data_IF_268156966402
#
_entry.id   IF_268156966402
#
_cell.length_a   1.000
_cell.length_b   1.000
_cell.length_c   1.000
_cell.angle_alpha   90.00
_cell.angle_beta   90.00
_cell.angle_gamma   90.00
#
_symmetry.space_group_name_H-M   'P 1'
#
loop_
_entity.id
_entity.type
_entity.pdbx_description
1 polymer ?
#
# COMPACT_ATOMS: atom_id res chain seq x y z
N UNK A 1 20.21 2.46 -22.37
CA UNK A 1 19.09 1.64 -22.44
C UNK A 1 18.03 2.77 -22.30
N UNK A 2 17.16 2.32 -22.57
CA UNK A 2 15.45 3.27 -22.13
C UNK A 2 15.20 2.95 -20.81
N UNK A 3 14.81 3.81 -19.80
CA UNK A 3 14.76 3.56 -18.52
C UNK A 3 13.59 2.83 -18.32
N UNK A 4 12.61 2.57 -17.17
CA UNK A 4 11.49 2.11 -17.15
C UNK A 4 10.30 3.77 -17.19
N UNK A 5 9.33 3.53 -18.48
CA UNK A 5 8.94 4.86 -18.71
C UNK A 5 7.84 4.34 -19.26
N UNK A 6 6.72 4.76 -19.22
CA UNK A 6 5.13 4.78 -20.02
C UNK A 6 5.17 5.25 -21.37
N UNK A 7 4.30 5.08 -22.10
CA UNK A 7 3.98 5.93 -23.53
C UNK A 7 3.39 7.47 -22.61
N UNK A 8 3.70 7.88 -21.52
CA UNK A 8 3.12 9.54 -21.06
C UNK A 8 4.60 9.71 -20.51
N UNK A 9 5.13 8.80 -20.71
CA UNK A 9 6.40 10.12 -20.33
C UNK A 9 6.65 9.78 -18.52
N UNK A 10 5.81 9.04 -17.74
CA UNK A 10 6.16 8.98 -16.50
C UNK A 10 7.02 7.90 -16.23
N UNK A 11 8.12 8.17 -15.48
CA UNK A 11 9.20 7.17 -15.27
C UNK A 11 8.67 6.16 -14.15
N UNK A 12 8.90 5.10 -14.27
CA UNK A 12 8.82 4.20 -13.43
C UNK A 12 10.13 3.92 -12.38
N UNK A 13 9.50 3.86 -10.83
CA UNK A 13 10.75 3.80 -9.88
C UNK A 13 10.52 2.81 -8.81
N UNK A 14 8.91 2.74 -8.35
CA UNK A 14 8.53 2.30 -7.44
C UNK A 14 7.73 0.51 -7.60
N UNK A 15 8.01 -0.60 -7.34
CA UNK A 15 7.33 -1.74 -7.26
C UNK A 15 7.01 -2.22 -5.96
N UNK A 16 5.63 -2.31 -5.95
CA UNK A 16 4.85 -2.80 -4.84
C UNK A 16 4.79 -4.54 -5.41
N UNK A 17 4.84 -5.01 -4.42
CA UNK A 17 5.31 -6.51 -4.26
C UNK A 17 4.92 -7.37 -3.43
N UNK A 18 3.39 -8.06 -3.58
CA UNK A 18 2.07 -8.80 -3.35
C UNK A 18 3.12 -10.36 -3.18
N UNK A 19 4.07 -10.12 -1.63
CA UNK A 19 4.49 -11.90 -1.11
C UNK A 19 3.21 -12.95 -1.60
N UNK A 20 2.48 -12.30 -1.38
CA UNK A 20 1.00 -13.77 -0.90
C UNK A 20 -0.37 -13.19 -0.98
N UNK A 21 -1.38 -13.68 -0.97
CA UNK A 21 -2.58 -13.13 -1.40
C UNK A 21 -3.57 -13.66 -0.05
N UNK A 22 -3.18 -14.44 0.79
CA UNK A 22 -3.56 -15.10 1.90
C UNK A 22 -3.35 -13.31 3.09
N UNK A 23 -4.71 -13.16 3.54
CA UNK A 23 -4.77 -12.18 4.48
C UNK A 23 -5.52 -13.21 6.14
N UNK A 24 -4.84 -12.62 7.35
CA UNK A 24 -5.69 -12.47 8.57
C UNK A 24 -6.73 -11.82 8.77
N UNK A 25 -6.72 -10.79 8.24
CA UNK A 25 -8.02 -9.98 8.00
C UNK A 25 -9.37 -10.49 7.24
N UNK A 26 -9.82 -10.02 7.22
CA UNK A 26 -11.31 -9.92 6.19
C UNK A 26 -12.27 -8.28 5.66
N UNK A 27 -11.15 -7.39 5.41
CA UNK A 27 -11.75 -5.99 5.67
C UNK A 27 -12.93 -6.22 4.34
N UNK A 28 -14.20 -5.38 4.74
CA UNK A 28 -15.46 -5.59 4.09
C UNK A 28 -15.10 -4.81 3.15
N UNK A 29 -13.83 -3.52 3.03
CA UNK A 29 -13.58 -2.64 1.56
C UNK A 29 -13.03 -4.15 0.68
N UNK A 30 -12.01 -4.76 0.72
CA UNK A 30 -11.08 -5.55 0.14
C UNK A 30 -11.16 -6.94 -0.03
N UNK A 31 -12.20 -8.01 0.62
CA UNK A 31 -12.43 -9.06 0.29
C UNK A 31 -13.81 -9.55 0.38
N UNK A 32 -14.28 -10.76 0.26
CA UNK A 32 -15.24 -11.38 0.66
C UNK A 32 -15.63 -11.90 2.18
N UNK A 33 -16.40 -12.07 2.60
CA UNK A 33 -16.62 -12.77 3.89
C UNK A 33 -15.96 -14.10 3.93
N UNK A 34 -16.38 -14.65 3.15
CA UNK A 34 -15.87 -16.42 3.08
C UNK A 34 -14.42 -16.07 2.41
N UNK A 35 -13.86 -14.88 1.97
CA UNK A 35 -12.57 -15.09 1.53
C UNK A 35 -12.39 -15.59 -0.09
N UNK A 36 -11.84 -15.60 -0.80
CA UNK A 36 -11.41 -15.84 -2.03
C UNK A 36 -10.45 -17.08 -2.40
N UNK A 37 -10.48 -18.03 -3.43
CA UNK A 37 -9.71 -19.65 -3.94
C UNK A 37 -8.09 -18.76 -3.69
N UNK A 38 -7.60 -19.33 -2.76
CA UNK A 38 -6.07 -19.34 -2.56
C UNK A 38 -5.02 -20.14 -3.61
N UNK A 39 -4.39 -18.88 -4.62
CA UNK A 39 -3.54 -19.72 -5.24
C UNK A 39 -2.88 -21.10 -4.40
N UNK A 40 -2.27 -21.62 -5.09
CA UNK A 40 -1.64 -23.23 -5.03
C UNK A 40 -0.34 -22.62 -4.85
N UNK A 41 0.67 -23.26 -4.03
CA UNK A 41 1.75 -22.43 -3.64
C UNK A 41 2.89 -22.82 -4.69
N UNK A 42 2.73 -23.90 -5.76
CA UNK A 42 3.44 -23.68 -6.92
C UNK A 42 3.19 -22.68 -7.72
N UNK A 43 2.24 -22.02 -7.41
CA UNK A 43 2.06 -21.04 -8.51
C UNK A 43 2.20 -19.14 -7.57
N UNK A 44 2.67 -19.23 -6.40
CA UNK A 44 3.09 -17.92 -5.96
C UNK A 44 4.95 -17.84 -6.15
N UNK A 45 5.46 -16.97 -6.28
CA UNK A 45 6.52 -16.67 -6.43
C UNK A 45 7.43 -16.40 -5.20
N UNK A 46 8.83 -17.35 -5.16
CA UNK A 46 9.37 -17.78 -4.26
C UNK A 46 10.20 -16.32 -4.03
N UNK A 47 11.03 -16.38 -2.81
CA UNK A 47 11.54 -15.01 -2.59
C UNK A 47 12.79 -14.76 -3.19
N UNK A 48 13.23 -15.92 -3.71
CA UNK A 48 14.40 -15.76 -4.65
C UNK A 48 14.07 -15.29 -6.04
N UNK A 49 12.83 -15.39 -6.16
CA UNK A 49 12.02 -15.14 -7.77
C UNK A 49 11.98 -13.75 -7.33
N UNK A 50 11.09 -13.39 -6.71
CA UNK A 50 11.04 -11.85 -5.89
C UNK A 50 12.40 -11.57 -6.01
N UNK A 51 13.30 -11.47 -5.56
CA UNK A 51 14.96 -10.76 -5.72
C UNK A 51 14.77 -11.05 -7.22
N UNK A 52 15.04 -11.70 -7.69
CA UNK A 52 15.53 -11.66 -9.06
C UNK A 52 14.79 -10.82 -10.28
N UNK A 53 13.04 -11.14 -9.82
CA UNK A 53 12.66 -9.49 -10.69
C UNK A 53 13.02 -8.31 -10.25
N UNK A 54 13.04 -8.28 -8.99
CA UNK A 54 13.81 -6.66 -8.53
C UNK A 54 15.22 -6.64 -9.41
N UNK A 55 16.47 -7.40 -8.97
CA UNK A 55 17.38 -7.78 -9.84
C UNK A 55 17.35 -7.37 -11.16
N UNK A 56 16.64 -7.86 -11.77
CA UNK A 56 16.55 -7.46 -13.29
C UNK A 56 15.84 -5.77 -13.67
N UNK A 57 15.33 -5.07 -12.35
CA UNK A 57 14.71 -4.36 -12.92
C UNK A 57 15.15 -2.97 -12.72
N UNK A 58 16.02 -3.49 -11.59
CA UNK A 58 17.19 -2.45 -11.03
C UNK A 58 18.05 -1.47 -11.77
N UNK A 59 18.61 -2.35 -12.92
CA UNK A 59 19.03 -1.58 -14.11
C UNK A 59 18.58 -0.42 -14.77
N UNK A 60 17.31 -1.05 -15.29
CA UNK A 60 16.34 -0.21 -16.04
C UNK A 60 15.65 0.94 -15.01
N UNK A 61 15.99 1.18 -13.64
CA UNK A 61 15.46 2.54 -13.21
C UNK A 61 14.85 1.96 -11.89
N UNK A 62 14.55 0.94 -11.46
CA UNK A 62 13.87 0.78 -10.18
C UNK A 62 14.62 1.14 -8.81
N UNK A 63 14.17 1.79 -8.12
CA UNK A 63 14.97 1.87 -6.98
C UNK A 63 13.99 1.38 -5.46
N UNK A 64 12.80 1.79 -5.77
CA UNK A 64 11.76 1.99 -4.67
C UNK A 64 11.00 0.17 -4.43
N UNK A 65 10.77 -0.28 -2.85
CA UNK A 65 10.29 -1.44 -3.26
C UNK A 65 9.20 -1.40 -1.80
N UNK A 66 7.94 -2.10 -2.30
CA UNK A 66 7.13 -2.38 -1.19
C UNK A 66 6.59 -3.09 -1.07
N UNK A 67 6.71 -3.98 -0.02
CA UNK A 67 6.54 -5.28 0.37
C UNK A 67 5.38 -5.40 0.65
N UNK A 68 3.91 -6.17 -0.14
CA UNK A 68 2.73 -6.12 0.31
C UNK A 68 2.38 -7.39 0.14
N UNK A 69 0.61 -7.91 0.05
CA UNK A 69 -0.08 -8.99 -0.12
C UNK A 69 -1.35 -8.95 -0.16
N UNK A 70 -2.04 -9.56 0.81
CA UNK A 70 -3.06 -9.61 1.54
C UNK A 70 -2.26 -9.34 3.05
N UNK A 71 -1.40 -10.30 3.69
CA UNK A 71 -0.69 -9.32 5.02
C UNK A 71 0.22 -9.88 4.62
N UNK A 72 1.80 -9.29 4.70
CA UNK A 72 2.76 -10.12 3.78
C UNK A 72 3.66 -10.77 5.57
N UNK A 73 3.14 -10.20 6.68
CA UNK A 73 4.00 -10.82 7.53
C UNK A 73 3.09 -11.85 7.89
N UNK A 74 2.37 -12.67 7.56
CA UNK A 74 1.95 -14.28 8.03
C UNK A 74 2.54 -15.28 7.27
N UNK A 75 3.11 -14.61 5.97
CA UNK A 75 4.77 -15.25 4.87
C UNK A 75 5.59 -15.67 5.73
N UNK A 76 5.93 -16.90 6.12
CA UNK A 76 7.25 -17.13 7.14
C UNK A 76 8.06 -16.75 6.73
N UNK A 77 9.30 -16.20 7.39
CA UNK A 77 10.66 -16.17 7.25
C UNK A 77 10.99 -14.29 5.95
N UNK A 78 9.66 -13.53 6.07
CA UNK A 78 9.58 -12.07 5.40
C UNK A 78 11.24 -11.86 5.63
N UNK A 79 11.56 -11.51 6.83
CA UNK A 79 12.81 -11.01 6.89
C UNK A 79 13.86 -11.22 5.99
N UNK A 80 13.95 -12.28 5.46
CA UNK A 80 14.92 -13.24 4.39
C UNK A 80 14.72 -12.66 3.27
N UNK A 81 13.15 -12.42 2.54
CA UNK A 81 12.95 -11.45 2.08
C UNK A 81 13.80 -9.83 1.75
N UNK A 82 13.02 -9.29 3.29
CA UNK A 82 13.72 -7.86 3.10
C UNK A 82 15.71 -7.93 2.93
N UNK A 83 16.08 -9.26 3.56
CA UNK A 83 17.75 -9.05 3.33
C UNK A 83 18.38 -9.36 1.53
N UNK A 84 17.24 -10.04 1.14
CA UNK A 84 17.47 -10.53 -0.46
C UNK A 84 17.17 -8.99 -1.33
N UNK A 85 16.61 -8.25 -1.19
CA UNK A 85 15.81 -7.21 -1.82
C UNK A 85 17.02 -5.84 -1.31
N UNK A 86 17.68 -5.43 0.00
CA UNK A 86 18.98 -5.16 0.61
C UNK A 86 20.13 -5.14 -0.07
N UNK A 87 20.61 -6.73 -0.68
CA UNK A 87 21.26 -6.91 -1.61
C UNK A 87 21.49 -6.48 -3.14
N UNK A 88 20.43 -6.02 -3.11
CA UNK A 88 20.30 -5.01 -4.72
C UNK A 88 20.96 -3.88 -4.41
N UNK A 89 22.08 -3.38 -5.32
CA UNK A 89 22.63 -2.56 -5.22
C UNK A 89 21.76 -0.84 -5.20
N UNK A 90 21.47 -1.11 -6.43
CA UNK A 90 20.00 0.13 -7.02
C UNK A 90 18.49 0.15 -6.07
N UNK A 91 18.62 -0.78 -5.37
CA UNK A 91 17.43 -0.51 -4.29
C UNK A 91 17.95 0.52 -3.23
N UNK A 92 17.24 1.85 -2.82
CA UNK A 92 17.17 2.77 -2.56
C UNK A 92 16.52 2.84 -0.73
N UNK A 93 15.15 2.35 -0.94
CA UNK A 93 14.24 2.35 -0.33
C UNK A 93 13.31 0.95 -0.39
N UNK A 94 13.30 0.45 1.07
CA UNK A 94 12.21 -1.10 1.24
C UNK A 94 11.44 -0.93 2.21
N UNK A 95 9.97 -0.65 1.86
CA UNK A 95 8.90 -0.43 2.89
C UNK A 95 7.66 -1.49 2.80
N UNK A 96 7.35 -1.83 4.17
CA UNK A 96 6.38 -2.32 4.08
C UNK A 96 5.01 -1.75 4.41
N UNK A 97 3.91 -2.38 3.61
CA UNK A 97 2.61 -2.82 3.98
C UNK A 97 2.37 -3.69 5.06
N UNK A 98 1.42 -3.18 5.99
CA UNK A 98 0.93 -4.36 7.02
C UNK A 98 -0.94 -3.89 7.43
N UNK A 99 -1.09 -4.97 8.29
CA UNK A 99 -2.26 -4.68 9.01
C UNK A 99 -1.26 -4.11 10.58
N UNK A 100 -1.00 -4.70 10.74
CA UNK A 100 0.34 -4.44 11.90
C UNK A 100 -0.22 -5.46 13.05
N UNK A 101 -0.71 -6.25 12.91
CA UNK A 101 -1.27 -7.42 13.70
C UNK A 101 0.09 -8.14 14.56
N UNK A 102 0.74 -8.29 13.48
CA UNK A 102 2.74 -8.83 14.21
C UNK A 102 3.95 -8.03 14.20
N UNK A 103 3.55 -6.87 13.92
CA UNK A 103 4.47 -5.81 14.17
C UNK A 103 5.26 -5.94 15.64
N UNK A 104 4.69 -6.16 16.66
CA UNK A 104 5.35 -6.60 17.46
C UNK A 104 6.32 -7.60 18.57
N UNK A 105 6.05 -8.38 17.07
CA UNK A 105 6.67 -9.61 17.44
C UNK A 105 8.18 -9.49 16.31
N UNK A 106 7.79 -9.03 14.97
CA UNK A 106 8.87 -9.05 13.85
C UNK A 106 9.34 -7.77 13.60
N UNK A 107 9.21 -6.42 14.35
CA UNK A 107 9.38 -5.20 13.70
C UNK A 107 11.13 -5.18 14.09
N UNK A 108 12.05 -5.75 15.01
CA UNK A 108 13.24 -5.93 15.06
C UNK A 108 13.82 -6.33 14.22
N UNK A 109 13.39 -7.53 13.94
CA UNK A 109 13.86 -8.72 13.06
C UNK A 109 13.86 -8.42 11.32
N UNK A 110 12.73 -7.35 11.55
CA UNK A 110 12.93 -6.51 9.91
C UNK A 110 13.43 -5.46 10.25
N UNK A 111 13.97 -4.70 10.63
CA UNK A 111 14.64 -3.35 11.13
C UNK A 111 15.71 -3.98 10.44
N UNK A 112 16.06 -5.09 11.21
CA UNK A 112 17.76 -5.84 11.31
C UNK A 112 17.90 -5.78 10.07
N UNK A 113 17.31 -6.65 9.61
CA UNK A 113 17.06 -7.15 7.74
C UNK A 113 17.36 -6.22 6.72
N UNK A 114 16.93 -4.57 6.46
CA UNK A 114 16.95 -3.54 6.40
C UNK A 114 15.90 -3.13 6.22
N UNK A 115 14.55 -3.19 6.19
CA UNK A 115 13.32 -2.50 6.60
C UNK A 115 13.70 -1.15 6.98
N UNK A 116 13.46 -0.36 6.15
CA UNK A 116 12.90 1.36 6.25
C UNK A 116 12.22 1.83 7.29
N UNK A 117 10.42 1.31 6.71
CA UNK A 117 9.93 1.73 7.23
C UNK A 117 8.48 0.77 6.82
N UNK A 118 7.43 1.82 7.50
CA UNK A 118 6.45 0.57 7.77
C UNK A 118 4.94 1.84 7.23
N UNK A 119 3.85 1.22 6.87
CA UNK A 119 3.11 1.68 6.09
C UNK A 119 2.07 0.59 6.79
N UNK A 120 1.21 0.68 7.96
CA UNK A 120 0.36 0.30 8.86
C UNK A 120 -1.28 0.90 8.27
N UNK A 121 -2.21 -0.10 8.40
CA UNK A 121 -3.57 -0.14 7.44
C UNK A 121 -3.98 -0.22 8.80
N UNK A 122 -4.89 0.93 9.54
CA UNK A 122 -5.18 1.35 10.81
C UNK A 122 -6.62 2.23 10.72
N UNK A 123 -7.79 1.17 10.30
CA UNK A 123 -8.76 1.66 9.74
C UNK A 123 -9.91 1.97 11.12
N UNK A 124 -9.69 1.85 12.77
CA UNK A 124 -10.02 2.02 13.80
C UNK A 124 -9.08 2.11 14.95
N UNK A 125 -9.11 2.95 15.61
CA UNK A 125 -8.17 2.98 17.37
C UNK A 125 -9.59 2.24 18.19
N UNK A 126 -10.67 1.97 18.09
CA UNK A 126 -11.52 1.40 18.91
C UNK A 126 -11.07 -0.53 18.73
N UNK A 127 -10.96 -1.20 19.90
CA UNK A 127 -11.08 -2.82 19.16
C UNK A 127 -12.36 -3.40 18.76
N UNK A 128 -13.39 -3.15 19.10
CA UNK A 128 -15.06 -3.35 18.52
C UNK A 128 -15.26 -2.69 17.04
N UNK A 129 -14.75 -1.87 16.68
CA UNK A 129 -14.72 -1.50 15.17
C UNK A 129 -13.48 -2.15 14.81
N UNK A 130 -12.60 -2.15 15.05
CA UNK A 130 -11.61 -3.09 14.27
C UNK A 130 -11.93 -4.61 14.19
N UNK A 131 -12.89 -5.10 14.95
CA UNK A 131 -13.19 -6.53 14.83
C UNK A 131 -14.30 -6.40 13.86
N UNK A 132 -15.18 -5.18 13.70
CA UNK A 132 -16.13 -5.20 13.15
C UNK A 132 -15.76 -4.61 11.09
N UNK A 133 -15.01 -4.21 10.96
CA UNK A 133 -14.61 -3.67 9.83
C UNK A 133 -13.51 -5.06 9.27
N UNK A 134 -12.60 -5.27 10.19
CA UNK A 134 -11.70 -6.56 9.89
C UNK A 134 -12.46 -7.76 9.80
N UNK A 135 -13.59 -7.96 9.75
CA UNK A 135 -14.25 -9.27 10.04
C UNK A 135 -13.61 -10.67 10.85
N UNK A 136 -12.88 -9.64 11.77
CA UNK A 136 -12.06 -10.91 12.55
C UNK A 136 -11.91 -10.81 14.08
N UNK A 137 -12.48 -11.15 15.39
CA UNK A 137 -12.44 -11.14 16.63
C UNK A 137 -10.44 -11.04 16.79
N UNK A 138 -9.73 -9.65 17.51
CA UNK A 138 -8.50 -9.88 17.47
C UNK A 138 -8.28 -9.31 19.06
N UNK A 139 -7.25 -9.62 19.64
CA UNK A 139 -6.66 -8.82 20.63
C UNK A 139 -5.36 -7.62 20.42
N UNK A 140 -5.72 -6.76 19.15
CA UNK A 140 -5.24 -5.93 18.24
C UNK A 140 -5.24 -3.90 19.30
N UNK A 141 -3.81 -4.12 19.25
CA UNK A 141 -3.69 -2.64 19.71
C UNK A 141 -2.96 -1.63 18.62
N UNK A 142 -3.72 -1.14 17.97
CA UNK A 142 -2.98 -0.02 16.18
C UNK A 142 -1.72 0.35 16.87
N UNK A 143 -1.81 1.72 18.34
CA UNK A 143 -0.85 1.99 18.68
C UNK A 143 0.29 1.63 19.61
N UNK A 144 0.36 0.23 19.83
CA UNK A 144 1.28 -0.48 20.55
C UNK A 144 1.47 -0.89 19.34
N UNK A 145 1.17 -1.18 18.33
CA UNK A 145 1.88 -1.51 16.79
C UNK A 145 2.94 -0.91 16.19
N UNK A 146 2.36 0.63 16.50
CA UNK A 146 3.32 1.45 15.48
C UNK A 146 4.47 1.92 16.46
N UNK A 147 3.90 1.93 18.49
CA UNK A 147 5.02 2.24 18.93
C UNK A 147 5.94 0.86 18.76
N UNK A 148 6.15 -0.09 18.44
CA UNK A 148 6.75 -1.38 18.87
C UNK A 148 7.72 -1.34 16.80
N UNK A 149 7.17 -0.78 16.46
CA UNK A 149 7.99 -0.32 14.78
C UNK A 149 8.89 0.99 15.35
N UNK A 150 8.57 1.67 15.84
CA UNK A 150 8.43 2.97 16.21
C UNK A 150 10.20 2.63 16.91
N UNK A 151 10.15 1.78 18.14
CA UNK A 151 11.19 1.43 18.91
C UNK A 151 11.95 0.42 18.32
N UNK A 152 11.85 0.31 17.36
CA UNK A 152 12.56 -0.63 16.26
C UNK A 152 13.61 -0.07 15.56
N UNK A 153 12.99 1.58 15.21
CA UNK A 153 13.97 2.17 14.39
C UNK A 153 13.10 2.45 12.97
N UNK A 154 12.38 1.85 12.85
CA UNK A 154 11.75 1.67 11.66
C UNK A 154 10.14 2.90 11.50
N UNK A 155 11.45 4.12 10.33
CA UNK A 155 10.62 5.54 10.31
C UNK A 155 10.79 5.53 8.90
N UNK A 156 9.58 6.48 8.37
CA UNK A 156 8.43 7.23 9.27
C UNK A 156 7.50 6.14 9.54
N UNK A 157 6.89 5.90 10.68
CA UNK A 157 5.56 5.38 11.00
C UNK A 157 4.29 5.86 10.29
N UNK A 158 3.81 5.09 9.02
CA UNK A 158 2.42 5.63 8.33
C UNK A 158 1.04 4.87 9.04
N UNK A 159 0.33 5.64 9.36
CA UNK A 159 -1.10 4.90 9.75
C UNK A 159 -2.14 5.58 8.52
N UNK A 160 -2.58 4.39 7.76
CA UNK A 160 -3.22 4.52 6.59
C UNK A 160 -4.85 4.16 6.84
N UNK A 161 -5.37 4.96 6.57
CA UNK A 161 -6.79 4.92 7.47
C UNK A 161 -8.17 5.32 6.35
N UNK A 162 -8.55 4.15 5.81
CA UNK A 162 -9.63 4.34 4.41
C UNK A 162 -10.91 5.12 5.72
N UNK A 163 -11.26 5.82 5.09
CA UNK A 163 -12.37 6.24 5.83
C UNK A 163 -13.69 6.25 5.09
N UNK A 164 -14.57 5.96 6.58
CA UNK A 164 -15.64 5.15 5.65
C UNK A 164 -16.93 6.07 6.74
N UNK A 165 -17.86 6.89 5.58
CA UNK A 165 -18.86 7.56 6.75
C UNK A 165 -20.17 6.72 6.98
N UNK A 166 -20.27 7.03 8.66
CA UNK A 166 -21.19 6.61 9.27
C UNK A 166 -20.53 4.82 10.05
N UNK A 167 -18.93 4.63 9.63
CA UNK A 167 -18.35 3.11 9.87
C UNK A 167 -17.03 4.03 10.90
N UNK A 168 -16.34 4.80 10.26
CA UNK A 168 -15.05 5.05 11.95
C UNK A 168 -14.97 6.62 10.80
N UNK A 169 -15.87 7.19 10.25
CA UNK A 169 -15.30 8.66 9.68
C UNK A 169 -15.66 9.83 11.14
N UNK A 170 -16.29 9.14 12.02
CA UNK A 170 -16.00 9.74 13.67
C UNK A 170 -14.81 9.56 14.36
N UNK A 171 -13.97 9.23 14.13
CA UNK A 171 -12.17 8.84 14.17
C UNK A 171 -11.19 9.66 13.62
N UNK A 172 -12.10 10.60 12.78
CA UNK A 172 -10.93 11.22 11.93
C UNK A 172 -10.13 12.57 12.87
N UNK A 173 -10.71 12.82 13.83
CA UNK A 173 -10.10 13.93 14.87
C UNK A 173 -9.25 13.13 15.67
N UNK A 174 -9.74 12.06 16.21
CA UNK A 174 -8.46 11.05 17.03
C UNK A 174 -7.49 10.74 16.70
N UNK A 175 -7.32 9.91 14.96
CA UNK A 175 -6.36 10.31 14.15
C UNK A 175 -5.46 11.28 14.55
N UNK A 176 -5.99 12.74 13.84
CA UNK A 176 -5.33 14.23 13.51
C UNK A 176 -4.72 14.14 15.05
N UNK A 177 -5.53 13.93 16.48
CA UNK A 177 -4.50 14.22 17.44
C UNK A 177 -3.29 13.61 17.75
N UNK A 178 -3.01 12.48 16.71
CA UNK A 178 -2.09 11.36 17.03
C UNK A 178 -1.02 12.56 16.34
N UNK A 179 -1.20 12.43 15.33
CA UNK A 179 0.20 13.89 14.92
C UNK A 179 0.82 14.96 16.01
N UNK A 180 -0.22 15.30 16.56
CA UNK A 180 0.40 16.12 17.61
C UNK A 180 1.17 15.94 18.65
N UNK A 181 1.13 14.79 19.09
CA UNK A 181 1.32 13.72 20.24
C UNK A 181 2.42 12.87 19.72
N UNK A 182 2.76 12.10 18.48
CA UNK A 182 3.80 11.40 18.25
C UNK A 182 4.62 11.86 16.40
N UNK A 183 5.43 11.87 16.03
CA UNK A 183 6.18 11.81 15.07
C UNK A 183 5.24 10.49 14.11
N UNK A 184 4.37 10.26 14.14
CA UNK A 184 3.51 10.00 12.90
C UNK A 184 3.02 10.36 12.09
N UNK A 185 2.49 9.70 10.62
CA UNK A 185 1.92 10.35 9.41
C UNK A 185 0.56 9.59 9.72
N UNK A 186 -0.17 9.84 9.85
CA UNK A 186 -1.71 9.55 9.38
C UNK A 186 -2.16 9.92 8.30
N UNK A 187 -2.63 9.11 7.11
CA UNK A 187 -2.58 8.92 5.88
C UNK A 187 -4.32 8.38 5.61
N UNK A 188 -5.46 10.12 5.59
CA UNK A 188 -6.53 9.36 5.35
C UNK A 188 -7.00 8.93 3.68
N UNK A 189 -7.65 7.68 3.39
CA UNK A 189 -7.69 7.41 1.95
C UNK A 189 -9.28 7.19 1.66
N UNK A 190 -9.57 7.92 0.39
CA UNK A 190 -11.07 8.28 0.12
C UNK A 190 -11.32 6.70 0.34
N UNK A 191 -12.59 5.84 0.42
CA UNK A 191 -12.73 4.66 0.08
C UNK A 191 -13.15 4.11 -1.56
N UNK A 192 -12.66 2.82 -2.59
CA UNK A 192 -12.74 3.13 -3.66
C UNK A 192 -14.30 2.00 -3.33
N UNK A 193 -14.86 2.40 -4.91
CA UNK A 193 -15.76 1.22 -5.53
C UNK A 193 -14.77 -0.05 -5.92
N UNK A 194 -14.23 -1.29 -5.05
CA UNK A 194 -13.77 -1.78 -5.12
C UNK A 194 -14.39 -3.19 -4.11
N UNK A 195 -14.36 -4.60 -4.59
CA UNK A 195 -14.82 -5.52 -3.63
C UNK A 195 -15.86 -5.37 -3.57
N UNK A 196 -17.05 -6.25 -2.68
CA UNK A 196 -17.95 -5.98 -1.75
C UNK A 196 -19.05 -4.76 -1.39
N UNK A 197 -17.48 -3.69 -1.66
CA UNK A 197 -18.36 -2.36 -0.79
C UNK A 197 -18.77 -1.78 -2.35
N UNK A 198 -18.64 -2.22 -3.73
CA UNK A 198 -18.02 -1.39 -4.80
C UNK A 198 -20.17 -0.92 -4.65
N UNK A 199 -20.82 -1.69 -4.14
CA UNK A 199 -22.35 -1.37 -4.24
C UNK A 199 -22.51 0.11 -3.33
N UNK A 200 -22.32 -0.11 -2.72
CA UNK A 200 -22.30 0.81 -1.27
C UNK A 200 -21.52 1.83 -1.62
N UNK A 201 -20.47 1.60 -2.27
CA UNK A 201 -19.37 2.81 -1.76
C UNK A 201 -19.72 4.16 -2.20
N UNK A 202 -20.74 4.53 -2.71
CA UNK A 202 -20.99 6.03 -3.01
C UNK A 202 -21.72 6.56 -1.66
N UNK A 203 -22.15 6.22 -1.15
CA UNK A 203 -23.26 6.78 0.61
C UNK A 203 -22.00 6.72 1.42
N UNK A 204 -20.76 5.56 1.17
CA UNK A 204 -20.15 5.40 2.42
C UNK A 204 -19.02 6.90 2.54
N UNK A 205 -18.18 7.38 1.08
CA UNK A 205 -17.31 7.97 0.56
C UNK A 205 -17.32 9.31 1.52
N UNK A 206 -16.23 9.51 2.07
CA UNK A 206 -15.97 10.87 2.72
C UNK A 206 -14.90 11.83 2.00
N UNK A 207 -14.83 12.68 1.16
CA UNK A 207 -14.19 13.40 0.45
C UNK A 207 -12.87 13.86 0.93
N UNK A 208 -11.89 14.04 0.69
CA UNK A 208 -10.93 14.27 1.45
C UNK A 208 -10.67 15.68 2.10
N UNK A 209 -11.70 16.51 1.11
CA UNK A 209 -11.72 18.18 1.69
C UNK A 209 -12.52 17.98 2.73
N UNK A 210 -13.32 17.23 3.15
CA UNK A 210 -14.44 17.34 4.04
C UNK A 210 -13.32 16.73 5.25
N UNK A 211 -13.03 16.17 4.98
CA UNK A 211 -12.19 15.44 6.24
C UNK A 211 -10.62 16.60 6.78
N UNK A 212 -10.20 16.99 5.84
CA UNK A 212 -9.36 18.35 6.17
C UNK A 212 -9.95 19.67 6.89
N UNK A 213 -11.27 20.27 6.17
CA UNK A 213 -12.09 21.04 7.04
C UNK A 213 -12.56 20.51 8.22
N UNK A 214 -13.39 19.43 8.79
CA UNK A 214 -13.36 19.11 9.65
C UNK A 214 -12.39 19.27 10.96
N UNK A 215 -11.04 19.09 10.29
CA UNK A 215 -9.24 18.79 11.04
C UNK A 215 -9.27 20.29 11.51
N UNK A 216 -9.07 21.09 10.23
CA UNK A 216 -8.93 22.80 10.52
C UNK A 216 -9.83 23.40 11.81
N UNK A 217 -11.16 22.85 11.64
CA UNK A 217 -12.34 23.33 12.77
C UNK A 217 -11.93 23.34 13.87
N UNK A 218 -11.40 21.99 14.10
CA UNK A 218 -10.88 21.65 15.77
C UNK A 218 -9.37 21.96 15.84
N UNK A 219 -8.70 21.90 14.78
CA UNK A 219 -6.90 22.28 15.51
C UNK A 219 -6.46 23.16 14.70
N UNK A 220 -7.22 24.21 14.17
CA UNK A 220 -6.53 25.56 13.45
C UNK A 220 -6.00 24.56 11.86
N UNK A 221 -5.46 25.93 11.25
CA UNK A 221 -5.04 25.80 9.71
C UNK A 221 -4.06 24.44 9.65
N UNK A 222 -3.98 24.06 8.59
CA UNK A 222 -3.13 22.92 7.52
C UNK A 222 -2.20 23.42 6.88
N UNK A 223 -1.05 23.57 6.94
CA UNK A 223 0.03 23.74 6.07
C UNK A 223 0.36 22.82 5.25
N UNK A 224 0.73 23.24 4.37
CA UNK A 224 0.84 22.19 3.36
C UNK A 224 2.31 21.79 2.98
N UNK A 225 2.82 20.62 3.28
CA UNK A 225 4.39 19.94 3.58
C UNK A 225 4.72 19.71 1.95
N UNK A 226 5.72 19.89 1.70
CA UNK A 226 6.10 19.89 0.23
C UNK A 226 7.14 19.35 0.75
N UNK A 227 7.63 17.76 -0.22
CA UNK A 227 8.56 17.43 -0.48
C UNK A 227 8.32 15.80 -0.33
N UNK A 228 9.87 15.03 -1.10
CA UNK A 228 9.82 13.66 -0.55
C UNK A 228 10.03 12.86 0.43
N UNK A 229 10.32 13.33 1.33
CA UNK A 229 10.25 13.11 2.46
C UNK A 229 9.68 12.28 3.46
N UNK A 230 8.54 11.73 3.54
CA UNK A 230 7.10 11.25 3.71
C UNK A 230 7.25 9.60 2.73
N UNK A 231 7.90 9.60 1.71
CA UNK A 231 7.94 8.33 0.85
C UNK A 231 7.09 9.11 -0.20
N UNK A 232 7.40 7.83 -1.38
CA UNK A 232 6.90 7.65 -2.67
C UNK A 232 5.27 7.16 -3.20
N UNK A 233 4.49 7.59 -2.02
CA UNK A 233 2.69 7.48 -2.39
C UNK A 233 2.61 8.64 -2.91
N UNK A 234 1.18 8.73 -3.30
CA UNK A 234 0.61 9.77 -4.21
C UNK A 234 -0.34 10.70 -2.93
N UNK A 235 0.08 10.63 -1.62
CA UNK A 235 -0.49 11.40 -0.50
C UNK A 235 0.04 12.36 -0.75
N UNK A 236 -1.02 13.53 -0.79
CA UNK A 236 -0.71 15.22 -0.20
C UNK A 236 -0.56 15.40 0.73
N UNK A 237 0.24 16.32 1.50
CA UNK A 237 0.56 16.18 2.72
C UNK A 237 0.04 17.76 3.46
N UNK A 238 -0.15 17.58 4.47
CA UNK A 238 -0.17 18.78 5.63
C UNK A 238 0.24 18.55 6.82
N UNK A 239 0.55 19.83 7.64
CA UNK A 239 0.89 19.54 9.12
C UNK A 239 0.03 20.89 9.77
N UNK A 240 -0.67 20.59 11.27
CA UNK A 240 -0.50 21.23 11.73
C UNK A 240 0.66 22.01 12.70
N UNK A 241 0.00 23.00 13.04
CA UNK A 241 1.01 23.58 13.76
C UNK A 241 1.23 23.08 15.21
N UNK A 242 2.36 23.18 15.75
CA UNK A 242 3.87 22.36 16.74
C UNK A 242 3.20 20.71 16.34
N UNK A 243 2.23 20.04 15.44
CA UNK A 243 2.62 19.05 15.33
C UNK A 243 4.12 18.50 15.10
N UNK A 244 4.07 16.96 15.58
CA UNK A 244 5.20 16.59 15.34
C UNK A 244 5.27 15.62 13.97
N UNK A 245 4.16 15.19 13.84
CA UNK A 245 3.59 14.17 12.94
C UNK A 245 3.46 15.09 11.15
N UNK A 246 2.42 14.44 10.35
CA UNK A 246 1.90 15.05 9.77
C UNK A 246 0.68 13.96 9.06
N UNK A 247 -0.53 15.20 8.69
CA UNK A 247 -1.93 14.34 7.57
C UNK A 247 -1.65 14.50 6.63
N UNK A 248 -2.13 13.48 5.67
CA UNK A 248 -1.82 13.19 4.43
C UNK A 248 -3.21 12.77 3.75
N UNK A 249 -3.50 12.96 2.63
CA UNK A 249 -4.72 12.47 2.18
C UNK A 249 -4.77 11.98 0.65
N UNK A 250 -5.11 10.90 0.93
CA UNK A 250 -4.77 10.02 -0.32
C UNK A 250 -6.90 10.11 -1.40
N UNK A 251 -6.75 10.65 -2.65
CA UNK A 251 -7.94 11.27 -3.50
C UNK A 251 -8.14 10.37 -4.30
N UNK A 252 -8.20 9.00 -4.42
CA UNK A 252 -8.10 8.63 -6.00
C UNK A 252 -9.59 8.97 -6.58
N UNK A 253 -10.94 9.27 -5.70
CA UNK A 253 -12.03 9.39 -6.07
C UNK A 253 -12.41 11.22 -6.56
N UNK A 254 -11.82 11.79 -5.92
CA UNK A 254 -12.03 13.74 -5.97
C UNK A 254 -10.89 14.28 -6.61
N UNK A 255 -9.75 13.86 -6.39
CA UNK A 255 -8.45 14.79 -7.03
C UNK A 255 -7.56 13.35 -7.87
N UNK A 256 -7.71 12.53 -8.82
CA UNK A 256 -6.60 11.79 -9.82
C UNK A 256 -5.35 12.18 -9.20
N UNK A 257 -4.18 11.04 -9.49
CA UNK A 257 -3.32 11.40 -8.96
C UNK A 257 -2.41 10.36 -10.25
N UNK A 258 -2.49 10.36 -11.31
CA UNK A 258 -2.72 9.51 -12.59
C UNK A 258 -1.37 10.13 -13.10
N UNK A 259 -1.26 11.14 -13.30
CA UNK A 259 -0.44 12.03 -14.02
C UNK A 259 0.75 11.86 -13.46
N UNK A 260 1.38 11.75 -12.11
CA UNK A 260 2.15 11.79 -11.29
C UNK A 260 2.89 10.14 -11.19
N UNK A 261 2.15 9.00 -11.25
CA UNK A 261 2.31 8.09 -11.08
C UNK A 261 3.49 7.11 -11.56
N UNK A 262 4.55 7.22 -10.57
CA UNK A 262 5.73 6.51 -10.65
C UNK A 262 5.42 4.94 -10.27
N UNK A 263 4.11 4.19 -10.34
CA UNK A 263 3.74 2.79 -9.92
C UNK A 263 4.11 1.86 -10.77
N UNK A 264 4.37 0.23 -10.96
CA UNK A 264 3.54 -0.73 -10.83
C UNK A 264 3.55 -1.67 -9.39
N UNK A 265 2.62 -2.96 -10.09
CA UNK A 265 2.64 -3.63 -9.03
C UNK A 265 3.09 -5.06 -9.77
N UNK A 266 4.03 -6.26 -8.64
CA UNK A 266 3.94 -7.57 -8.82
C UNK A 266 2.84 -8.62 -8.01
N UNK A 267 2.21 -9.31 -8.54
CA UNK A 267 1.14 -9.85 -7.85
C UNK A 267 1.85 -11.00 -7.63
N UNK A 268 1.65 -11.90 -5.90
CA UNK A 268 1.67 -12.95 -5.43
C UNK A 268 2.29 -14.15 -6.36
N UNK A 269 1.19 -14.60 -7.87
CA UNK A 269 1.67 -15.41 -8.72
C UNK A 269 2.58 -14.96 -10.18
N UNK A 270 2.95 -13.64 -9.97
CA UNK A 270 4.32 -13.36 -10.76
C UNK A 270 3.80 -12.73 -12.00
N UNK A 271 2.53 -11.72 -11.76
CA UNK A 271 2.03 -11.01 -13.08
C UNK A 271 2.39 -9.38 -12.93
N UNK A 272 2.17 -9.12 -13.17
CA UNK A 272 3.06 -7.17 -13.79
C UNK A 272 1.71 -7.05 -14.13
N UNK A 273 1.08 -5.71 -13.05
CA UNK A 273 -0.03 -4.66 -12.79
C UNK A 273 0.91 -3.22 -13.38
N UNK A 274 0.11 -2.61 -14.13
CA UNK A 274 0.48 -1.30 -14.19
C UNK A 274 -0.23 -0.37 -13.69
N UNK A 275 -1.47 -0.54 -13.16
CA UNK A 275 -2.46 0.42 -12.68
C UNK A 275 -3.12 -1.03 -11.34
N UNK A 276 -4.04 0.25 -10.40
CA UNK A 276 -4.43 -0.76 -9.70
C UNK A 276 -5.86 -1.23 -9.89
N UNK A 277 -6.15 -0.31 -10.83
CA UNK A 277 -7.77 -0.64 -11.69
C UNK A 277 -7.93 -1.39 -12.21
N UNK A 278 -6.90 -1.11 -13.61
CA UNK A 278 -6.65 -1.92 -14.72
C UNK A 278 -6.92 -3.74 -14.58
N UNK A 279 -6.97 -4.21 -15.59
CA UNK A 279 -7.64 -5.33 -15.94
C UNK A 279 -6.04 -6.30 -16.25
N UNK A 280 -5.81 -5.37 -17.25
CA UNK A 280 -4.19 -5.92 -17.68
C UNK A 280 -3.05 -6.26 -16.89
N UNK A 281 -3.02 -7.91 -17.42
CA UNK A 281 -1.62 -8.27 -16.62
C UNK A 281 -0.27 -8.62 -17.30
N UNK A 282 0.60 -8.74 -17.23
CA UNK A 282 1.39 -9.74 -18.12
C UNK A 282 2.54 -10.80 -17.16
N UNK A 283 2.40 -11.39 -17.64
CA UNK A 283 2.99 -13.02 -17.12
C UNK A 283 4.46 -12.10 -17.27
N UNK A 284 5.47 -12.41 -15.64
CA UNK A 284 6.91 -12.35 -15.89
C UNK A 284 7.28 -13.77 -14.82
N UNK A 285 6.35 -15.01 -14.30
CA UNK A 285 6.70 -15.73 -13.95
C UNK A 285 7.02 -16.57 -14.81
N UNK A 286 6.70 -17.32 -16.21
CA UNK A 286 7.08 -17.99 -16.86
C UNK A 286 8.56 -17.67 -17.22
N UNK A 287 8.44 -16.83 -17.74
CA UNK A 287 9.60 -15.80 -18.37
C UNK A 287 10.93 -16.42 -17.65
N UNK A 288 10.51 -15.95 -16.02
CA UNK A 288 11.02 -15.79 -15.86
C UNK A 288 11.76 -17.11 -14.99
N UNK A 289 11.21 -18.52 -14.64
CA UNK A 289 11.08 -19.51 -14.63
C UNK A 289 11.94 -20.62 -15.68
N UNK A 290 12.20 -20.37 -17.08
CA UNK A 290 12.44 -20.07 -18.20
C UNK A 290 13.86 -19.58 -18.76
N UNK A 291 14.20 -18.80 -17.61
CA UNK A 291 15.80 -17.86 -17.71
C UNK A 291 15.35 -16.84 -18.90
N UNK A 292 14.45 -16.45 -19.15
CA UNK A 292 14.39 -15.48 -20.37
C UNK A 292 14.35 -14.15 -19.57
N UNK A 293 14.77 -13.10 -20.29
CA UNK A 293 14.89 -11.89 -19.82
C UNK A 293 13.48 -11.26 -19.58
N UNK A 294 13.18 -10.26 -18.68
CA UNK A 294 12.46 -9.84 -18.06
C UNK A 294 12.11 -8.06 -18.91
N UNK A 295 12.91 -7.78 -19.23
CA UNK A 295 12.72 -6.17 -19.59
C UNK A 295 12.22 -6.65 -20.90
N UNK A 296 11.89 -6.78 -21.66
CA UNK A 296 11.00 -6.74 -22.86
C UNK A 296 9.11 -7.03 -22.39
N UNK A 297 8.89 -7.88 -21.29
CA UNK A 297 7.97 -8.00 -20.87
C UNK A 297 7.76 -6.44 -20.21
N UNK A 298 8.28 -6.14 -19.48
CA UNK A 298 7.53 -5.04 -18.79
C UNK A 298 7.62 -4.03 -19.35
N UNK A 299 8.64 -3.87 -20.60
CA UNK A 299 8.15 -2.95 -21.67
C UNK A 299 6.97 -2.64 -22.29
N UNK A 300 6.52 -3.89 -22.82
CA UNK A 300 5.48 -4.25 -22.88
C UNK A 300 4.15 -4.12 -22.52
N UNK A 301 4.62 -4.38 -20.92
CA UNK A 301 3.49 -3.47 -20.11
C UNK A 301 3.54 -2.00 -19.68
N UNK A 302 3.98 -1.12 -20.02
CA UNK A 302 4.55 -0.27 -19.59
C UNK A 302 3.51 0.58 -20.78
N UNK A 303 4.19 0.31 -22.28
CA UNK A 303 3.70 0.78 -23.54
C UNK A 303 1.32 0.76 -23.31
N UNK A 304 1.17 -0.46 -22.17
CA UNK A 304 -0.66 -0.42 -21.90
C UNK A 304 -0.59 0.16 -20.93
N UNK A 305 0.14 0.87 -20.02
CA UNK A 305 -0.35 1.70 -18.99
C UNK A 305 -1.38 2.84 -19.11
N UNK A 306 -2.63 2.79 -18.51
CA UNK A 306 -3.28 3.58 -19.49
C UNK A 306 -2.78 4.97 -18.41
N UNK A 307 -3.06 5.83 -18.90
CA UNK A 307 -3.33 7.72 -18.98
C UNK A 307 -3.64 7.93 -17.19
N UNK A 308 -4.86 7.41 -17.44
CA UNK A 308 -5.90 7.64 -15.67
C UNK A 308 -6.75 6.22 -15.97
N UNK A 309 -7.31 5.79 -14.23
CA UNK A 309 -7.72 4.48 -13.78
C UNK A 309 -9.00 4.97 -14.26
N UNK A 310 -9.89 3.82 -14.51
CA UNK A 310 -10.96 3.23 -14.67
C UNK A 310 -12.23 3.27 -14.06
N UNK A 311 -11.86 3.93 -12.67
CA UNK A 311 -12.75 3.52 -11.77
C UNK A 311 -13.92 5.16 -12.08
N UNK A 312 -13.18 5.95 -12.53
CA UNK A 312 -13.85 7.55 -13.10
C UNK A 312 -14.81 7.19 -13.81
N UNK A 313 -14.66 5.87 -14.80
CA UNK A 313 -15.45 5.78 -16.30
C UNK A 313 -16.75 4.87 -15.35
N UNK A 314 -16.56 4.41 -14.35
CA UNK A 314 -17.31 3.61 -13.74
C UNK A 314 -17.59 2.43 -14.46
N UNK A 315 -16.64 1.86 -14.89
CA UNK A 315 -16.35 0.37 -15.72
C UNK A 315 -15.18 -0.80 -14.82
N UNK A 316 -15.93 -1.01 -13.61
CA UNK A 316 -15.43 -2.04 -12.38
C UNK A 316 -15.97 -3.20 -12.97
N UNK A 317 -15.22 -3.94 -13.92
CA UNK A 317 -15.65 -5.42 -13.95
C UNK A 317 -14.54 -6.35 -13.95
N UNK A 318 -14.64 -7.26 -13.70
CA UNK A 318 -13.27 -8.42 -13.45
C UNK A 318 -12.37 -7.94 -12.83
N UNK A 319 -12.26 -7.27 -11.93
CA UNK A 319 -10.96 -6.63 -11.05
C UNK A 319 -10.61 -8.02 -10.03
N UNK A 320 -9.39 -8.38 -9.87
CA UNK A 320 -8.65 -9.06 -8.74
C UNK A 320 -8.92 -8.07 -7.36
N UNK A 321 -9.52 -8.68 -6.53
CA UNK A 321 -9.80 -8.19 -4.39
C UNK A 321 -8.45 -7.60 -4.66
N UNK A 322 -8.48 -6.15 -3.99
CA UNK A 322 -7.18 -5.64 -3.32
C UNK A 322 -6.18 -6.56 -2.66
N UNK A 323 -6.76 -7.30 -1.90
CA UNK A 323 -5.65 -8.55 -1.36
C UNK A 323 -4.72 -8.99 -2.31
N UNK A 324 -5.23 -9.25 -3.28
CA UNK A 324 -4.63 -9.83 -4.61
C UNK A 324 -3.36 -9.18 -5.31
N UNK A 325 -3.73 -7.74 -5.48
CA UNK A 325 -2.74 -7.42 -6.31
C UNK A 325 -1.99 -6.35 -5.30
N UNK A 326 -1.80 -6.21 -4.02
CA UNK A 326 -0.88 -5.65 -3.34
C UNK A 326 -1.70 -4.20 -3.15
N UNK A 327 -2.95 -4.02 -2.51
CA UNK A 327 -3.60 -3.32 -2.13
C UNK A 327 -3.01 -1.95 -1.38
#
# INVERSE_FOLDING_TARGET
MSGLRDQFGRTIEYLRISVTDRCNFRCSYCMPLEGLPWLPKSDILSYEEIAEVVRQLAPLGLRRVRITGGEPTIRPQLPTLVRMLRGVPAVEDIALSTNGVRLPELAQELADAGLVRVNMSSDSLRPERIASIARRTLNFDPKAAAEAAQAAGLAPIKLNVVVMRGINDDEVLDYARLTLERPWHVCFIELMPVGEMAALSQDHVVPSDEVLRRIEAEFGSLEAVAGPALGNGPAAYHRLADAQGSIGVITPMTHTYCGSCNRVRLTADGRLRTCLFGDHEVDLRTPLRSGVPLEPFVHRALAEKPQEHALLARRVGGLRALSQVGG
#
